data_IF_412694183579
#
_entry.id   IF_412694183579
#
_cell.length_a   1.000
_cell.length_b   1.000
_cell.length_c   1.000
_cell.angle_alpha   90.00
_cell.angle_beta   90.00
_cell.angle_gamma   90.00
#
_symmetry.space_group_name_H-M   'P 1'
#
loop_
_entity.id
_entity.type
_entity.pdbx_description
1 polymer ?
#
# COMPACT_ATOMS: atom_id res chain seq x y z
N UNK A 1 -50.85 -11.86 40.46
CA UNK A 1 -49.62 -10.81 40.68
C UNK A 1 -48.43 -10.93 39.54
N UNK A 2 -48.26 -9.95 39.25
CA UNK A 2 -47.61 -10.05 37.63
C UNK A 2 -46.04 -9.71 38.43
N UNK A 3 -45.30 -10.25 38.04
CA UNK A 3 -43.53 -10.21 38.40
C UNK A 3 -42.87 -10.36 37.45
N UNK A 4 -42.47 -9.21 36.28
CA UNK A 4 -41.34 -8.60 35.58
C UNK A 4 -39.98 -9.35 35.16
N UNK A 5 -39.55 -9.32 34.07
CA UNK A 5 -38.54 -10.25 33.73
C UNK A 5 -36.88 -9.24 34.72
N UNK A 6 -36.05 -10.52 34.50
CA UNK A 6 -34.53 -9.67 34.51
C UNK A 6 -33.89 -10.72 33.31
N UNK A 7 -33.83 -10.39 32.11
CA UNK A 7 -32.78 -10.65 31.32
C UNK A 7 -31.36 -10.98 31.74
N UNK A 8 -30.99 -12.15 31.67
CA UNK A 8 -29.20 -12.32 31.40
C UNK A 8 -29.11 -12.99 29.79
N UNK A 9 -29.22 -12.12 28.96
CA UNK A 9 -28.37 -12.41 27.43
C UNK A 9 -27.07 -12.28 27.96
N UNK A 10 -26.16 -13.15 27.42
CA UNK A 10 -24.70 -12.82 26.62
C UNK A 10 -24.18 -12.40 28.17
N UNK A 11 -23.59 -13.44 28.38
CA UNK A 11 -22.22 -14.08 28.66
C UNK A 11 -21.23 -14.33 27.99
N UNK A 12 -20.40 -14.20 27.17
CA UNK A 12 -19.46 -14.77 26.51
C UNK A 12 -18.45 -15.58 26.78
N UNK A 13 -19.10 -17.08 26.15
CA UNK A 13 -18.10 -17.68 26.66
C UNK A 13 -16.31 -17.41 26.48
N UNK A 14 -15.45 -17.95 27.62
CA UNK A 14 -14.00 -17.44 27.63
C UNK A 14 -13.69 -17.51 26.28
N UNK A 15 -14.01 -18.93 24.96
CA UNK A 15 -14.11 -18.56 23.62
C UNK A 15 -14.30 -17.75 22.94
N UNK A 16 -15.17 -16.93 23.36
CA UNK A 16 -15.74 -15.61 22.35
C UNK A 16 -14.49 -14.45 22.59
N UNK A 17 -14.60 -14.58 23.47
CA UNK A 17 -13.29 -13.67 24.61
C UNK A 17 -12.14 -13.41 23.95
N UNK A 18 -11.62 -14.60 23.63
CA UNK A 18 -9.91 -15.03 23.10
C UNK A 18 -10.51 -14.74 21.56
N UNK A 19 -11.05 -14.75 21.03
CA UNK A 19 -11.29 -14.91 19.73
C UNK A 19 -11.76 -13.19 19.36
N UNK A 20 -12.29 -12.56 19.92
CA UNK A 20 -12.11 -10.54 19.28
C UNK A 20 -10.69 -10.63 20.30
N UNK A 21 -10.03 -10.78 21.40
CA UNK A 21 -8.92 -10.03 21.29
C UNK A 21 -7.87 -10.84 20.37
N UNK A 22 -7.70 -11.87 19.96
CA UNK A 22 -6.70 -12.23 18.54
C UNK A 22 -7.72 -11.44 17.28
N UNK A 23 -8.25 -10.90 17.27
CA UNK A 23 -8.87 -10.19 15.99
C UNK A 23 -8.38 -8.57 16.17
N UNK A 24 -8.50 -8.15 17.40
CA UNK A 24 -8.26 -6.46 17.11
C UNK A 24 -6.68 -6.90 17.70
N UNK A 25 -5.94 -7.95 18.10
CA UNK A 25 -4.59 -8.15 18.06
C UNK A 25 -3.98 -8.19 16.84
N UNK A 26 -4.56 -8.68 15.25
CA UNK A 26 -4.62 -8.79 14.62
C UNK A 26 -5.25 -7.81 13.29
N UNK A 27 -5.72 -6.74 13.99
CA UNK A 27 -6.03 -5.26 13.37
C UNK A 27 -5.16 -4.47 13.36
N UNK A 28 -4.44 -4.54 14.89
CA UNK A 28 -3.21 -3.67 15.34
C UNK A 28 -2.11 -3.93 14.42
N UNK A 29 -1.70 -5.21 14.89
CA UNK A 29 -0.71 -5.58 13.92
C UNK A 29 -1.25 -5.13 12.12
N UNK A 30 -1.91 -5.03 11.48
CA UNK A 30 -1.99 -4.91 10.25
C UNK A 30 -2.17 -3.32 9.96
N UNK A 31 -2.87 -2.90 10.70
CA UNK A 31 -2.63 -1.03 10.88
C UNK A 31 -0.93 -0.64 10.64
N UNK A 32 -0.45 -1.18 12.07
CA UNK A 32 0.92 -0.67 12.47
C UNK A 32 1.98 -0.79 11.01
N UNK A 33 1.55 -1.69 10.53
CA UNK A 33 2.23 -2.51 9.22
C UNK A 33 1.86 -1.52 7.93
N UNK A 34 0.16 -0.77 7.98
CA UNK A 34 0.09 -0.18 6.79
C UNK A 34 0.81 1.29 7.17
N UNK A 35 0.78 1.74 8.22
CA UNK A 35 1.62 2.92 8.99
C UNK A 35 2.73 3.33 8.48
N UNK A 36 3.70 2.15 9.12
CA UNK A 36 5.00 1.62 8.79
C UNK A 36 5.14 1.90 7.09
N UNK A 37 4.82 1.99 6.26
CA UNK A 37 4.71 1.55 4.77
C UNK A 37 4.35 2.89 4.23
N UNK A 38 3.33 3.64 5.09
CA UNK A 38 3.58 5.41 4.51
C UNK A 38 4.51 5.75 4.80
N UNK A 39 5.28 5.86 6.32
CA UNK A 39 6.44 6.54 5.93
C UNK A 39 7.49 6.46 5.40
N UNK A 40 7.50 6.54 3.94
CA UNK A 40 8.52 7.04 3.23
C UNK A 40 7.97 8.44 2.42
N UNK A 41 7.35 8.75 2.83
CA UNK A 41 7.09 9.88 2.47
C UNK A 41 8.18 10.94 2.92
N UNK A 42 9.35 10.85 2.52
CA UNK A 42 10.22 11.79 2.96
C UNK A 42 10.85 12.74 2.04
N UNK A 43 10.22 14.11 2.13
CA UNK A 43 10.53 15.20 1.02
C UNK A 43 9.77 16.84 1.22
N UNK A 44 9.84 16.87 2.80
CA UNK A 44 9.61 18.43 2.69
C UNK A 44 10.45 19.29 2.10
N UNK A 45 9.59 19.97 0.67
CA UNK A 45 9.18 20.22 -0.01
C UNK A 45 9.17 22.22 0.00
N UNK A 46 9.74 23.10 0.00
CA UNK A 46 9.38 24.39 0.17
C UNK A 46 8.20 24.99 -0.49
N UNK A 47 7.79 25.74 -0.44
CA UNK A 47 6.09 26.88 -0.30
C UNK A 47 6.80 27.13 -2.36
N UNK A 48 7.05 26.25 -2.93
CA UNK A 48 7.01 26.29 -4.43
C UNK A 48 6.23 24.84 -4.82
N UNK A 49 5.11 24.85 -5.35
CA UNK A 49 3.54 24.39 -5.86
C UNK A 49 4.73 23.26 -7.00
N UNK A 50 4.69 22.00 -6.65
CA UNK A 50 5.25 21.03 -7.59
C UNK A 50 4.87 20.60 -8.93
N UNK A 51 4.76 21.36 -9.94
CA UNK A 51 3.76 20.95 -11.15
C UNK A 51 4.22 19.81 -11.57
N UNK A 52 4.98 18.97 -11.37
CA UNK A 52 5.36 17.50 -12.27
C UNK A 52 4.67 16.45 -10.77
N UNK A 53 3.81 17.00 -9.88
CA UNK A 53 3.57 15.65 -9.12
C UNK A 53 2.74 14.67 -9.59
N UNK A 54 3.37 13.73 -9.16
CA UNK A 54 2.59 11.85 -10.09
C UNK A 54 3.26 11.98 -10.76
N UNK A 55 4.24 12.15 -11.92
CA UNK A 55 4.82 12.49 -12.93
C UNK A 55 6.05 11.46 -12.28
N UNK A 56 6.28 11.40 -10.50
CA UNK A 56 7.53 10.53 -10.45
C UNK A 56 7.78 10.05 -8.92
N UNK A 57 8.60 9.31 -8.28
CA UNK A 57 8.36 9.03 -7.30
C UNK A 57 8.20 7.26 -7.36
N UNK A 58 8.03 7.09 -5.52
CA UNK A 58 8.01 5.64 -5.38
C UNK A 58 6.54 4.88 -6.00
N UNK A 59 7.02 3.68 -6.85
CA UNK A 59 5.21 2.85 -7.55
C UNK A 59 4.72 2.25 -6.56
N UNK A 60 4.04 2.05 -6.42
CA UNK A 60 3.34 1.09 -5.20
C UNK A 60 3.58 -0.15 -5.85
N UNK A 61 3.55 -1.53 -4.78
CA UNK A 61 4.02 -2.62 -4.52
C UNK A 61 3.74 -3.44 -6.04
N UNK A 62 4.53 -3.63 -6.81
CA UNK A 62 3.62 -4.53 -7.69
C UNK A 62 2.96 -5.82 -7.57
N UNK A 63 1.77 -6.45 -7.95
CA UNK A 63 1.18 -7.52 -7.73
C UNK A 63 0.31 -7.91 -9.09
N UNK A 64 0.68 -7.19 -10.03
CA UNK A 64 -0.37 -8.03 -11.41
C UNK A 64 -1.65 -7.46 -11.41
N UNK A 65 -2.09 -6.76 -10.43
CA UNK A 65 -3.33 -6.19 -10.58
C UNK A 65 -3.35 -5.08 -11.84
N UNK A 66 -2.87 -4.77 -12.52
CA UNK A 66 -2.46 -3.79 -13.79
C UNK A 66 -1.87 -4.17 -14.74
N UNK A 67 -2.18 -4.63 -15.65
CA UNK A 67 -1.43 -5.20 -17.00
C UNK A 67 -1.12 -4.05 -18.06
N UNK A 68 -0.75 -2.80 -17.52
CA UNK A 68 -0.17 -1.88 -18.52
C UNK A 68 -0.06 -2.50 -19.60
N UNK A 69 -0.25 -1.86 -20.86
CA UNK A 69 0.15 -2.11 -22.28
C UNK A 69 1.30 -1.41 -22.91
N UNK A 70 2.12 -1.61 -22.06
CA UNK A 70 3.53 -0.84 -22.44
C UNK A 70 4.38 -1.70 -22.83
N UNK A 71 5.47 -1.48 -23.83
CA UNK A 71 6.70 -2.00 -24.11
C UNK A 71 7.92 -1.84 -23.16
N UNK A 72 8.25 -2.56 -22.81
CA UNK A 72 9.65 -2.15 -21.92
C UNK A 72 10.81 -2.88 -22.80
N UNK A 73 11.68 -1.78 -23.01
CA UNK A 73 12.93 -1.92 -24.24
C UNK A 73 14.29 -2.42 -22.77
N UNK A 74 14.82 -3.35 -23.22
CA UNK A 74 15.79 -3.82 -22.19
C UNK A 74 17.20 -3.09 -22.50
N UNK A 75 18.13 -2.61 -21.35
CA UNK A 75 19.42 -1.49 -21.82
C UNK A 75 20.13 -1.94 -23.22
N UNK A 76 20.23 -3.45 -22.78
CA UNK A 76 21.16 -3.40 -24.59
C UNK A 76 20.63 -3.76 -26.06
N UNK A 77 19.37 -2.99 -25.76
CA UNK A 77 18.56 -2.90 -26.97
C UNK A 77 18.79 -1.69 -27.45
N UNK A 78 18.89 -0.40 -26.37
CA UNK A 78 19.05 0.66 -26.53
C UNK A 78 20.46 1.66 -27.17
N UNK A 79 20.29 1.72 -29.06
CA UNK A 79 20.94 1.53 -29.56
C UNK A 79 20.44 3.06 -30.25
N UNK A 80 21.12 3.94 -31.61
CA UNK A 80 20.96 4.77 -32.18
C UNK A 80 19.65 4.40 -33.33
N UNK A 81 19.15 3.08 -33.42
CA UNK A 81 17.55 3.14 -33.82
C UNK A 81 16.40 3.83 -33.52
N UNK A 82 16.82 3.76 -32.10
CA UNK A 82 15.80 4.43 -30.87
C UNK A 82 15.80 6.76 -30.36
N UNK A 83 17.29 6.74 -31.47
CA UNK A 83 17.02 8.07 -31.16
C UNK A 83 15.89 8.87 -31.87
N UNK A 84 15.89 9.70 -30.98
CA UNK A 84 14.50 10.91 -31.33
C UNK A 84 13.04 10.18 -30.55
N UNK A 85 13.36 8.90 -29.73
CA UNK A 85 12.27 8.11 -29.10
C UNK A 85 11.70 8.40 -28.16
N UNK A 86 10.36 8.17 -27.55
CA UNK A 86 10.21 8.10 -26.10
C UNK A 86 10.18 6.68 -25.77
N UNK A 87 10.64 5.79 -24.96
CA UNK A 87 11.07 4.15 -24.45
C UNK A 87 10.51 4.19 -22.92
N UNK A 88 9.89 3.18 -22.64
CA UNK A 88 9.94 2.62 -21.24
C UNK A 88 11.25 1.70 -21.29
N UNK A 89 11.79 1.85 -20.29
CA UNK A 89 12.82 1.65 -19.75
C UNK A 89 12.72 0.75 -18.15
N UNK A 90 13.54 -0.09 -18.23
CA UNK A 90 13.66 -0.68 -16.54
C UNK A 90 15.25 -1.32 -16.44
N UNK A 91 15.46 -0.53 -15.12
CA UNK A 91 17.20 -0.97 -15.07
C UNK A 91 17.59 -0.68 -13.40
N UNK A 92 18.56 -0.74 -13.49
CA UNK A 92 19.24 -0.30 -11.77
C UNK A 92 19.77 1.08 -12.05
N UNK A 93 19.49 2.06 -11.07
CA UNK A 93 20.23 3.27 -10.87
C UNK A 93 22.00 2.43 -10.65
N UNK A 94 22.75 3.31 -10.93
CA UNK A 94 24.34 2.46 -10.84
C UNK A 94 25.30 3.52 -10.26
N UNK A 95 25.34 4.48 -10.04
CA UNK A 95 26.01 5.88 -9.95
C UNK A 95 24.70 6.83 -9.50
#
# INVERSE_FOLDING_TARGET
MENKDINNESNPSKKALKKQQKAADKAMKKSERAEARNDTKIGEEGDAEDVSQGMYGVSPMIRSSDRPKRQLVAVKDVNKSLDNKTIWLRGRLHT
#
